data_IF_719346559050
#
_entry.id   IF_719346559050
#
_cell.length_a   1.000
_cell.length_b   1.000
_cell.length_c   1.000
_cell.angle_alpha   90.00
_cell.angle_beta   90.00
_cell.angle_gamma   90.00
#
_symmetry.space_group_name_H-M   'P 1'
#
loop_
_entity.id
_entity.type
_entity.pdbx_description
1 polymer ?
#
# COMPACT_ATOMS: atom_id res chain seq x y z
N UNK A 1 -40.85 -29.37 8.42
CA UNK A 1 -39.67 -29.39 8.26
C UNK A 1 -38.63 -28.63 7.08
N UNK A 2 -39.42 -28.52 5.65
CA UNK A 2 -38.70 -27.63 4.94
C UNK A 2 -38.00 -26.12 5.02
N UNK A 3 -39.09 -25.57 5.50
CA UNK A 3 -38.95 -23.96 6.02
C UNK A 3 -37.91 -24.06 6.88
N UNK A 4 -37.49 -24.65 7.84
CA UNK A 4 -36.11 -25.28 8.79
C UNK A 4 -35.00 -25.21 8.57
N UNK A 5 -35.03 -26.13 7.28
CA UNK A 5 -33.86 -26.75 6.70
C UNK A 5 -33.44 -25.43 5.65
N UNK A 6 -33.92 -24.72 4.86
CA UNK A 6 -33.86 -23.64 4.19
C UNK A 6 -32.89 -22.23 4.93
N UNK A 7 -33.78 -21.77 6.01
CA UNK A 7 -32.84 -20.81 7.09
C UNK A 7 -31.76 -21.81 7.80
N UNK A 8 -31.78 -23.02 7.87
CA UNK A 8 -30.64 -23.17 8.77
C UNK A 8 -28.96 -23.06 7.56
N UNK A 9 -29.49 -23.59 6.23
CA UNK A 9 -28.72 -23.36 5.32
C UNK A 9 -28.70 -21.85 4.93
N UNK A 10 -29.20 -20.91 4.87
CA UNK A 10 -29.02 -19.45 4.56
C UNK A 10 -28.53 -18.93 5.76
N UNK A 11 -28.34 -19.36 6.98
CA UNK A 11 -27.75 -18.71 7.93
C UNK A 11 -26.20 -19.26 7.89
N UNK A 12 -25.89 -20.80 7.61
CA UNK A 12 -24.57 -21.23 7.08
C UNK A 12 -23.80 -21.11 6.10
N UNK A 13 -24.41 -20.28 5.23
CA UNK A 13 -23.63 -19.63 3.57
C UNK A 13 -23.47 -18.57 4.22
N UNK A 14 -24.16 -17.36 5.33
CA UNK A 14 -23.74 -16.06 5.37
C UNK A 14 -22.58 -16.30 6.54
N UNK A 15 -22.50 -17.16 7.10
CA UNK A 15 -21.26 -17.16 8.65
C UNK A 15 -20.45 -17.47 7.49
N UNK A 16 -20.28 -18.33 6.81
CA UNK A 16 -19.42 -18.67 5.57
C UNK A 16 -18.79 -17.60 5.09
N UNK A 17 -19.69 -16.85 4.37
CA UNK A 17 -19.49 -15.30 3.82
C UNK A 17 -18.57 -14.77 4.37
N UNK A 18 -19.09 -14.08 5.55
CA UNK A 18 -18.67 -13.67 6.52
C UNK A 18 -17.18 -13.67 7.19
N UNK A 19 -16.99 -15.42 7.27
CA UNK A 19 -15.69 -15.14 7.47
C UNK A 19 -14.55 -15.29 6.85
N UNK A 20 -15.09 -15.66 5.40
CA UNK A 20 -14.13 -15.53 4.46
C UNK A 20 -13.47 -13.90 3.95
N UNK A 21 -14.61 -13.22 4.06
CA UNK A 21 -14.51 -11.90 4.19
C UNK A 21 -13.76 -11.01 4.92
N UNK A 22 -13.96 -11.36 6.04
CA UNK A 22 -12.67 -11.13 7.43
C UNK A 22 -11.34 -11.35 7.16
N UNK A 23 -11.14 -12.45 6.97
CA UNK A 23 -9.87 -13.33 6.63
C UNK A 23 -9.16 -12.51 5.27
N UNK A 24 -9.90 -12.18 4.07
CA UNK A 24 -9.57 -10.84 3.16
C UNK A 24 -9.27 -9.77 3.74
N UNK A 25 -9.95 -9.12 4.08
CA UNK A 25 -9.70 -8.45 5.33
C UNK A 25 -8.64 -8.38 6.02
N UNK A 26 -8.04 -9.20 6.81
CA UNK A 26 -7.05 -9.28 7.71
C UNK A 26 -5.63 -9.30 6.75
N UNK A 27 -5.61 -10.50 5.85
CA UNK A 27 -4.86 -10.32 4.65
C UNK A 27 -4.50 -8.76 3.87
N UNK A 28 -5.13 -8.63 3.81
CA UNK A 28 -5.00 -7.01 3.10
C UNK A 28 -4.77 -5.83 3.96
N UNK A 29 -4.85 -5.79 5.22
CA UNK A 29 -4.46 -4.92 6.13
C UNK A 29 -2.89 -5.32 6.29
N UNK A 30 -2.57 -6.67 6.27
CA UNK A 30 -0.97 -7.28 6.75
C UNK A 30 -0.57 -6.89 5.38
N UNK A 31 -1.10 -6.67 4.35
CA UNK A 31 -0.21 -6.47 2.65
C UNK A 31 -0.18 -5.17 2.87
N UNK A 32 -1.33 -4.33 3.16
CA UNK A 32 -1.18 -2.80 3.97
C UNK A 32 0.20 -2.04 4.70
N UNK A 33 0.14 -2.79 5.33
CA UNK A 33 0.91 -2.57 6.92
C UNK A 33 2.52 -3.01 6.18
N UNK A 34 2.92 -4.15 5.65
CA UNK A 34 4.22 -4.40 5.04
C UNK A 34 4.07 -3.50 3.65
N UNK A 35 3.52 -2.75 3.09
CA UNK A 35 3.67 -2.03 1.94
C UNK A 35 4.06 -0.71 2.42
N UNK A 36 3.48 -0.13 3.34
CA UNK A 36 3.91 0.98 4.08
C UNK A 36 4.85 1.14 5.04
N UNK A 37 5.57 -0.05 5.51
CA UNK A 37 6.68 -0.75 6.16
C UNK A 37 7.72 -0.15 4.82
N UNK A 38 7.75 -0.72 4.17
CA UNK A 38 9.04 -0.27 3.22
C UNK A 38 8.38 1.31 2.31
N UNK A 39 7.59 1.73 2.29
CA UNK A 39 7.23 3.38 1.57
C UNK A 39 8.10 4.53 2.55
N UNK A 40 7.92 4.01 4.00
CA UNK A 40 8.32 4.88 4.85
C UNK A 40 9.82 4.41 5.31
N UNK A 41 10.70 3.66 5.02
CA UNK A 41 11.93 3.30 4.71
C UNK A 41 13.01 3.68 3.97
N UNK A 42 12.36 3.69 2.88
CA UNK A 42 12.73 3.47 1.77
C UNK A 42 13.02 5.22 1.33
N UNK A 43 12.75 6.18 1.59
CA UNK A 43 12.72 7.72 1.12
C UNK A 43 13.96 8.30 1.95
N UNK A 44 14.01 7.15 3.31
CA UNK A 44 14.73 7.65 4.24
C UNK A 44 16.64 7.42 4.13
N UNK A 45 16.64 5.73 2.99
CA UNK A 45 17.63 5.82 2.34
C UNK A 45 18.09 6.48 1.63
N UNK A 46 17.14 6.90 0.63
CA UNK A 46 17.52 8.18 -0.45
C UNK A 46 18.45 9.24 -0.01
N UNK A 47 17.90 9.43 1.63
CA UNK A 47 18.54 10.72 2.12
C UNK A 47 20.28 10.00 2.26
N UNK A 48 20.02 9.13 3.20
CA UNK A 48 21.42 8.51 3.40
C UNK A 48 21.95 8.27 1.88
N UNK A 49 21.85 7.62 0.89
CA UNK A 49 22.55 7.56 0.20
C UNK A 49 22.62 8.83 -0.83
N UNK A 50 21.70 9.83 -0.88
CA UNK A 50 22.32 11.33 -1.12
C UNK A 50 23.31 11.74 -0.58
N UNK A 51 23.39 11.80 0.78
CA UNK A 51 24.72 12.48 1.64
C UNK A 51 25.96 11.40 2.02
N UNK A 52 26.25 10.19 1.50
CA UNK A 52 26.87 9.01 1.77
C UNK A 52 28.38 9.81 0.34
N UNK A 53 29.69 10.32 0.92
CA UNK A 53 30.72 10.47 0.63
C UNK A 53 31.16 9.21 -0.35
N UNK A 54 31.64 8.26 0.20
CA UNK A 54 32.55 6.74 -0.06
C UNK A 54 31.99 6.06 -1.09
N UNK A 55 32.76 5.61 -1.95
CA UNK A 55 31.54 4.55 -3.20
C UNK A 55 31.05 3.15 -2.55
N UNK A 56 32.05 2.47 -1.01
CA UNK A 56 31.79 1.48 -0.85
C UNK A 56 29.86 1.66 -0.19
N UNK A 57 29.96 2.86 0.72
CA UNK A 57 28.77 3.27 1.22
C UNK A 57 27.73 2.96 0.12
N UNK A 58 27.60 3.83 -1.02
CA UNK A 58 26.70 4.36 -1.91
C UNK A 58 26.77 2.73 -2.38
N UNK A 59 27.32 2.45 -3.37
CA UNK A 59 26.98 0.26 -3.16
C UNK A 59 26.28 -0.40 -2.49
N UNK A 60 26.46 -0.29 -1.26
CA UNK A 60 25.51 -0.48 -0.22
C UNK A 60 24.09 -0.30 -0.15
N UNK A 61 23.96 1.33 -0.70
CA UNK A 61 22.39 1.75 -0.16
C UNK A 61 21.89 1.46 -1.59
N UNK A 62 22.60 1.16 -2.77
CA UNK A 62 21.99 0.75 -3.81
C UNK A 62 21.33 -0.69 -3.71
N UNK A 63 22.12 -1.86 -3.05
CA UNK A 63 21.71 -3.00 -3.50
C UNK A 63 20.68 -2.93 -1.84
N UNK A 64 20.42 -2.38 -0.68
CA UNK A 64 19.60 -2.14 0.24
C UNK A 64 18.61 -1.50 -0.42
N UNK A 65 18.12 -0.41 -1.14
CA UNK A 65 16.83 0.07 -2.08
C UNK A 65 16.24 -0.82 -2.64
N UNK A 66 17.38 -1.95 -3.77
CA UNK A 66 16.95 -2.52 -4.91
C UNK A 66 16.05 -3.88 -4.07
N UNK A 67 16.99 -4.30 -3.08
CA UNK A 67 16.31 -5.51 -2.52
C UNK A 67 14.59 -4.91 -1.42
N UNK A 68 14.78 -4.36 -1.01
CA UNK A 68 13.46 -3.05 -0.21
C UNK A 68 12.25 -3.43 -1.21
N UNK A 69 12.82 -2.39 -2.21
CA UNK A 69 11.81 -2.36 -3.44
C UNK A 69 11.37 -3.46 -4.11
N UNK A 70 12.18 -4.46 -4.36
CA UNK A 70 11.41 -5.52 -5.31
C UNK A 70 11.06 -6.83 -4.20
N UNK A 71 11.84 -7.20 -3.08
CA UNK A 71 11.40 -8.23 -1.83
C UNK A 71 10.43 -8.37 -1.40
N UNK A 72 9.96 -6.85 -1.04
CA UNK A 72 9.48 -6.06 0.11
C UNK A 72 8.52 -5.34 -0.67
N UNK A 73 8.55 -4.05 -0.74
CA UNK A 73 7.36 -3.50 -1.51
C UNK A 73 6.78 -3.58 -2.93
N UNK A 74 7.17 -4.29 -3.55
CA UNK A 74 6.70 -4.46 -4.88
C UNK A 74 5.51 -5.70 -4.62
N UNK A 75 5.55 -7.03 -3.87
CA UNK A 75 4.74 -7.87 -3.87
C UNK A 75 3.76 -7.72 -3.08
N UNK A 76 4.04 -6.58 -1.84
CA UNK A 76 2.94 -6.55 -0.93
C UNK A 76 2.07 -4.87 -1.35
N UNK A 77 2.44 -4.62 -2.86
CA UNK A 77 1.74 -3.33 -3.20
C UNK A 77 0.98 -4.65 -4.14
N UNK A 78 1.05 -5.14 -4.82
CA UNK A 78 0.76 -6.31 -5.56
C UNK A 78 -0.58 -6.92 -5.03
N UNK A 79 -0.10 -7.52 -3.78
CA UNK A 79 -1.28 -8.09 -2.84
C UNK A 79 -2.18 -7.40 -2.24
N UNK A 80 -2.27 -5.85 -1.43
CA UNK A 80 -2.65 -5.67 -1.54
C UNK A 80 -3.62 -4.73 -2.29
N UNK A 81 -2.85 -4.61 -3.37
CA UNK A 81 -4.28 -4.15 -4.63
C UNK A 81 -5.31 -5.14 -4.89
N UNK A 82 -4.70 -6.34 -5.11
CA UNK A 82 -5.17 -7.36 -5.53
C UNK A 82 -6.72 -8.07 -4.20
N UNK A 83 -5.75 -7.33 -3.20
CA UNK A 83 -7.06 -7.77 -2.49
C UNK A 83 -8.23 -7.17 -1.99
N UNK A 84 -7.48 -5.93 -2.27
CA UNK A 84 -8.60 -4.71 -2.11
C UNK A 84 -9.70 -4.36 -3.15
N UNK A 85 -9.25 -5.07 -4.64
CA UNK A 85 -10.11 -4.84 -5.49
C UNK A 85 -11.25 -6.07 -4.97
N UNK A 86 -10.59 -7.22 -4.84
CA UNK A 86 -11.49 -8.54 -4.42
C UNK A 86 -12.33 -8.02 -3.56
N UNK A 87 -11.95 -7.42 -2.96
CA UNK A 87 -13.00 -6.85 -1.57
C UNK A 87 -13.96 -5.86 -1.89
N UNK A 88 -13.51 -5.01 -2.56
CA UNK A 88 -14.55 -3.88 -3.51
C UNK A 88 -15.63 -4.55 -4.22
N UNK A 89 -15.20 -5.67 -5.28
CA UNK A 89 -15.85 -6.38 -6.08
C UNK A 89 -17.13 -7.49 -5.33
N UNK A 90 -16.75 -7.77 -3.76
CA UNK A 90 -17.47 -8.47 -3.95
C UNK A 90 -18.42 -7.81 -2.85
N UNK A 91 -18.05 -6.42 -2.49
CA UNK A 91 -19.43 -5.24 -1.29
C UNK A 91 -19.61 -4.65 -2.91
N UNK A 92 -19.63 -3.72 -4.04
CA UNK A 92 -19.76 -3.11 -5.19
C UNK A 92 -21.22 -2.69 -5.10
N UNK A 93 -21.72 -3.04 -5.06
CA UNK A 93 -23.70 -2.51 -5.19
C UNK A 93 -23.61 -1.40 -3.55
N UNK A 94 -23.05 -2.09 -2.28
CA UNK A 94 -23.16 -0.85 -1.29
C UNK A 94 -21.80 -0.42 -0.84
N UNK A 95 -20.97 -0.29 -2.42
CA UNK A 95 -20.13 0.66 -1.90
C UNK A 95 -20.15 1.35 -2.66
N UNK A 96 -20.17 1.14 -4.22
CA UNK A 96 -20.37 1.88 -5.87
C UNK A 96 -21.11 3.37 -5.35
N UNK A 97 -21.80 3.87 -4.60
CA UNK A 97 -22.42 5.19 -4.14
C UNK A 97 -21.90 6.02 -2.52
N UNK A 98 -20.88 5.46 -2.32
CA UNK A 98 -20.37 6.17 -1.45
C UNK A 98 -19.16 6.69 -1.52
N UNK A 99 -19.17 8.26 -1.01
CA UNK A 99 -17.99 8.86 -2.09
C UNK A 99 -16.74 8.97 -1.33
N UNK A 100 -16.93 8.10 0.05
CA UNK A 100 -15.25 7.46 0.41
C UNK A 100 -14.44 6.71 0.01
N UNK A 101 -15.03 6.01 -0.95
CA UNK A 101 -14.63 4.76 -1.32
C UNK A 101 -14.15 5.33 -2.62
N UNK A 102 -14.55 6.08 -3.58
CA UNK A 102 -13.91 6.81 -4.79
C UNK A 102 -12.61 7.99 -4.23
N UNK A 103 -12.61 8.12 -2.95
CA UNK A 103 -11.75 9.58 -2.83
C UNK A 103 -10.38 8.37 -2.03
N UNK A 104 -10.66 7.17 -1.41
CA UNK A 104 -9.87 6.46 -1.40
C UNK A 104 -9.23 5.80 -2.60
N UNK A 105 -9.73 5.69 -3.36
CA UNK A 105 -9.21 4.77 -4.77
C UNK A 105 -8.33 6.06 -5.33
N UNK A 106 -8.51 7.56 -5.39
CA UNK A 106 -7.32 8.09 -5.59
C UNK A 106 -6.51 8.43 -4.87
N UNK A 107 -6.18 8.35 -3.53
CA UNK A 107 -5.39 8.33 -2.79
C UNK A 107 -4.50 6.86 -2.79
N UNK A 108 -4.62 6.08 -3.38
CA UNK A 108 -3.82 4.45 -3.53
C UNK A 108 -3.60 4.93 -4.67
N UNK A 109 -4.19 5.38 -5.62
CA UNK A 109 -3.42 5.80 -7.67
C UNK A 109 -2.00 6.64 -6.79
N UNK A 110 -2.65 7.29 -6.15
CA UNK A 110 -1.29 8.53 -6.27
C UNK A 110 0.27 8.00 -5.35
N UNK A 111 -0.48 6.83 -4.01
CA UNK A 111 0.58 6.22 -3.58
C UNK A 111 0.84 4.96 -4.56
N UNK A 112 0.34 4.64 -5.61
CA UNK A 112 0.68 3.88 -6.83
C UNK A 112 2.00 4.56 -7.33
N UNK A 113 1.50 6.01 -7.67
CA UNK A 113 2.88 6.61 -8.44
C UNK A 113 3.87 7.39 -8.01
N UNK A 114 3.52 7.80 -6.39
CA UNK A 114 4.95 7.85 -5.04
C UNK A 114 5.41 6.49 -5.34
N UNK A 115 5.22 5.38 -5.13
CA UNK A 115 6.01 3.83 -5.35
C UNK A 115 6.79 3.47 -6.68
N UNK A 116 6.00 3.97 -7.82
CA UNK A 116 6.88 3.74 -8.95
C UNK A 116 7.56 4.95 -8.95
N UNK A 117 7.62 6.12 -8.94
CA UNK A 117 8.85 7.05 -8.97
C UNK A 117 9.88 6.88 -7.48
N UNK A 118 9.75 5.89 -6.48
CA UNK A 118 10.63 5.28 -6.12
C UNK A 118 11.86 4.83 -6.54
N UNK A 119 11.03 3.79 -7.69
CA UNK A 119 12.27 3.24 -8.57
C UNK A 119 12.48 4.13 -9.34
N UNK A 120 12.56 5.35 -9.92
CA UNK A 120 13.07 6.34 -10.89
C UNK A 120 14.25 6.71 -10.38
N UNK A 121 14.16 6.97 -8.81
CA UNK A 121 15.04 7.69 -8.06
C UNK A 121 15.84 6.36 -7.83
N UNK A 122 15.75 5.32 -7.42
CA UNK A 122 16.79 4.04 -7.11
C UNK A 122 17.54 4.26 -8.54
N UNK A 123 16.82 3.90 -9.77
CA UNK A 123 17.45 3.80 -11.10
C UNK A 123 18.43 5.45 -11.33
N UNK A 124 18.50 5.95 -10.91
CA UNK A 124 18.89 7.42 -10.73
C UNK A 124 19.97 7.26 -10.07
N UNK A 125 20.15 6.80 -9.20
CA UNK A 125 20.92 6.06 -7.60
C UNK A 125 22.25 5.03 -8.60
N UNK A 126 21.66 4.12 -9.38
CA UNK A 126 22.61 3.20 -10.20
C UNK A 126 22.96 3.56 -11.22
N UNK A 127 22.81 4.68 -11.71
CA UNK A 127 23.58 5.42 -12.93
C UNK A 127 24.55 6.65 -12.14
N UNK A 128 24.44 6.58 -11.37
CA UNK A 128 25.06 7.40 -10.32
C UNK A 128 24.96 9.31 -10.29
N UNK A 129 23.84 9.35 -10.45
CA UNK A 129 22.65 10.70 -11.05
C UNK A 129 22.06 11.12 -9.54
N UNK A 130 22.48 11.99 -9.17
CA UNK A 130 21.58 12.75 -7.75
C UNK A 130 21.10 13.71 -8.57
N UNK A 131 19.90 13.62 -9.31
CA UNK A 131 18.84 14.61 -9.36
C UNK A 131 18.57 15.21 -8.73
N UNK A 132 17.82 14.98 -7.18
CA UNK A 132 17.23 14.91 -6.34
C UNK A 132 18.38 15.95 -4.95
N UNK A 133 17.53 16.92 -4.81
CA UNK A 133 18.87 17.57 -3.37
C UNK A 133 17.76 16.99 -2.08
N UNK A 134 19.00 17.20 -1.40
CA UNK A 134 18.30 16.44 -0.06
C UNK A 134 17.52 16.71 0.67
N UNK A 135 17.22 18.42 0.43
CA UNK A 135 15.74 19.02 1.05
C UNK A 135 13.97 18.35 0.35
N UNK A 136 14.73 18.70 -0.94
CA UNK A 136 13.30 17.31 -1.28
C UNK A 136 13.10 16.09 -1.01
N UNK A 137 14.69 15.30 -0.71
CA UNK A 137 13.91 14.02 -0.71
C UNK A 137 13.46 13.84 0.85
N UNK A 138 13.85 14.89 1.84
CA UNK A 138 13.45 14.93 3.35
C UNK A 138 12.06 15.52 3.10
N UNK A 139 11.23 16.34 2.20
CA UNK A 139 9.96 16.51 2.20
C UNK A 139 9.20 15.48 1.41
N UNK A 140 9.75 14.91 0.23
CA UNK A 140 9.62 13.89 -0.32
C UNK A 140 9.16 12.61 0.78
N UNK A 141 9.87 12.52 1.98
CA UNK A 141 9.60 11.40 2.87
C UNK A 141 8.24 11.47 3.51
N UNK A 142 7.89 12.59 3.68
CA UNK A 142 6.49 13.13 4.56
C UNK A 142 5.42 12.63 3.76
N UNK A 143 5.17 12.73 2.36
CA UNK A 143 4.12 12.22 1.88
C UNK A 143 3.39 10.86 1.81
N UNK A 144 3.90 9.87 2.33
CA UNK A 144 3.23 8.57 2.87
C UNK A 144 2.64 8.71 3.74
N UNK A 145 3.01 9.92 4.88
CA UNK A 145 2.31 9.44 6.22
C UNK A 145 1.37 10.06 5.52
N UNK A 146 0.40 11.25 5.05
CA UNK A 146 -0.31 12.01 5.00
C UNK A 146 -1.63 11.25 4.33
N UNK A 147 -0.92 10.58 3.16
CA UNK A 147 -1.69 9.63 2.67
C UNK A 147 -2.70 8.26 3.30
N UNK A 148 -1.63 7.64 4.14
CA UNK A 148 -1.51 6.73 5.31
C UNK A 148 -2.81 6.92 6.16
N UNK A 149 -2.42 8.50 7.00
CA UNK A 149 -3.47 9.21 7.80
C UNK A 149 -5.16 9.33 7.18
N UNK A 150 -4.84 9.66 6.15
CA UNK A 150 -5.64 9.87 4.93
C UNK A 150 -7.12 8.73 4.78
N UNK A 151 -6.27 7.79 4.18
CA UNK A 151 -6.66 6.38 3.82
C UNK A 151 -7.17 5.84 4.96
N UNK A 152 -6.52 6.18 6.53
CA UNK A 152 -7.50 4.90 7.82
C UNK A 152 -8.08 6.02 7.93
N UNK A 153 -8.20 7.20 8.01
CA UNK A 153 -9.53 8.01 8.18
C UNK A 153 -10.31 7.91 7.65
N UNK A 154 -10.50 7.70 6.19
CA UNK A 154 -11.82 7.21 5.56
C UNK A 154 -12.07 5.91 5.35
N UNK A 155 -11.33 4.93 5.93
CA UNK A 155 -11.60 3.53 6.09
C UNK A 155 -12.55 3.43 7.54
N UNK A 156 -12.15 3.87 8.53
CA UNK A 156 -12.73 4.04 9.92
C UNK A 156 -14.04 4.50 10.02
N UNK A 157 -13.84 6.09 9.40
CA UNK A 157 -15.43 7.00 9.81
C UNK A 157 -16.39 6.54 8.78
N UNK A 158 -15.74 6.27 6.99
CA UNK A 158 -16.47 5.65 5.88
C UNK A 158 -17.31 7.31 6.22
N UNK A 159 -16.98 8.69 6.04
CA UNK A 159 -17.71 9.88 5.95
C UNK A 159 -18.64 9.69 4.67
N UNK A 160 -20.09 10.18 4.54
CA UNK A 160 -20.99 10.21 3.32
C UNK A 160 -21.15 8.73 3.00
#
# INVERSE_FOLDING_TARGET
TRLCSSAASDVYKRQRYMSIYLTLKALHLISVVTWFAGIFYLPRLFVYHATAEDQVSKDRFVIMETKLYRLIMNPSMIVTLVLGVWMLWLNWTGLSNQTWIWLKIVLVITLIGYHHYCLGIIKGFIRGETRHSEKFLRIFNEIPVLILVSVVFLAVFKPF
#
